data_IF_373097706768
#
_entry.id   IF_373097706768
#
_cell.length_a   1.000
_cell.length_b   1.000
_cell.length_c   1.000
_cell.angle_alpha   90.00
_cell.angle_beta   90.00
_cell.angle_gamma   90.00
#
_symmetry.space_group_name_H-M   'P 1'
#
loop_
_entity.id
_entity.type
_entity.pdbx_description
1 polymer ?
#
# COMPACT_ATOMS: atom_id res chain seq x y z
N UNK A 1 4.08 -9.11 34.41
CA UNK A 1 4.54 -9.50 33.17
C UNK A 1 3.40 -9.05 32.03
N UNK A 2 2.97 -8.11 32.10
CA UNK A 2 1.91 -7.50 31.14
C UNK A 2 2.25 -5.86 30.75
N UNK A 3 3.91 -5.01 30.43
CA UNK A 3 3.82 -4.18 30.16
C UNK A 3 4.63 -4.04 28.71
N UNK A 4 4.08 -3.33 27.96
CA UNK A 4 4.71 -3.71 26.57
C UNK A 4 4.04 -4.32 25.48
N UNK A 5 2.87 -4.37 25.67
CA UNK A 5 1.87 -4.38 24.21
C UNK A 5 1.54 -2.70 24.20
N UNK A 6 2.29 -1.87 23.61
CA UNK A 6 1.58 -0.26 22.92
C UNK A 6 0.83 -1.08 21.76
N UNK A 7 0.08 -1.59 21.82
CA UNK A 7 -0.88 -1.66 20.45
C UNK A 7 -0.85 -0.56 19.88
N UNK A 8 -0.66 0.10 18.75
CA UNK A 8 -0.87 1.32 17.91
C UNK A 8 -2.64 1.28 17.71
N UNK A 9 -3.35 2.46 18.59
CA UNK A 9 -3.97 2.91 18.54
C UNK A 9 -5.34 2.27 17.30
N UNK A 10 -4.92 2.20 16.19
CA UNK A 10 -5.67 1.37 14.90
C UNK A 10 -4.61 1.12 14.10
N UNK A 11 -5.18 0.32 13.29
CA UNK A 11 -4.35 -0.45 11.72
C UNK A 11 -4.99 0.21 10.46
N UNK A 12 -4.28 0.50 9.20
CA UNK A 12 -5.08 0.97 8.27
C UNK A 12 -4.39 -0.13 7.42
N UNK A 13 -4.96 -0.71 6.12
CA UNK A 13 -4.74 -1.00 5.19
C UNK A 13 -4.42 0.19 3.95
N UNK A 14 -2.91 -0.15 3.73
CA UNK A 14 -2.46 0.97 2.45
C UNK A 14 -2.78 -0.01 1.30
N UNK A 15 -3.65 0.80 0.46
CA UNK A 15 -3.34 0.04 -0.88
C UNK A 15 -2.96 0.97 -2.14
N UNK A 16 -2.20 0.94 -2.60
CA UNK A 16 -1.18 1.33 -3.91
C UNK A 16 -1.60 1.09 -5.29
N UNK A 17 -1.48 1.43 -6.14
CA UNK A 17 -2.01 1.51 -7.06
C UNK A 17 -1.08 1.63 -7.96
N UNK A 18 -0.37 1.23 -9.01
CA UNK A 18 0.47 1.74 -9.88
C UNK A 18 0.91 0.94 -11.34
N UNK A 19 1.47 1.49 -12.10
CA UNK A 19 2.34 0.72 -13.32
C UNK A 19 2.69 -0.52 -13.12
N UNK A 20 1.93 -1.60 -14.07
CA UNK A 20 3.26 -2.92 -13.74
C UNK A 20 4.64 -2.86 -13.67
N UNK A 21 5.40 -3.44 -12.32
CA UNK A 21 6.59 -4.14 -12.49
C UNK A 21 7.25 -2.69 -11.75
N UNK A 22 6.77 -1.99 -10.96
CA UNK A 22 6.75 -0.61 -9.60
C UNK A 22 6.34 -0.70 -8.29
N UNK A 23 5.47 -2.64 -8.47
CA UNK A 23 5.21 -2.64 -7.23
C UNK A 23 5.99 -2.96 -6.42
N UNK A 24 7.16 -3.65 -6.52
CA UNK A 24 8.21 -3.75 -5.89
C UNK A 24 8.77 -2.40 -4.76
N UNK A 25 9.13 -1.30 -5.78
CA UNK A 25 9.60 -0.02 -5.64
C UNK A 25 8.77 0.43 -4.08
N UNK A 26 7.74 0.39 -4.41
CA UNK A 26 6.22 0.64 -2.90
C UNK A 26 7.01 -0.21 -1.99
N UNK A 27 6.78 -1.92 -2.32
CA UNK A 27 7.48 -2.20 -1.13
C UNK A 27 8.96 -2.33 -0.16
N UNK A 28 9.69 -1.92 -1.21
CA UNK A 28 11.11 -1.19 -0.40
C UNK A 28 11.30 0.49 0.23
N UNK A 29 10.05 0.89 -0.13
CA UNK A 29 9.75 2.27 0.63
C UNK A 29 9.11 1.90 1.75
N UNK A 30 8.42 0.91 1.65
CA UNK A 30 7.67 0.62 2.83
C UNK A 30 8.20 -0.42 3.49
N UNK A 31 9.56 -1.14 3.27
CA UNK A 31 10.52 -1.99 4.36
C UNK A 31 11.38 -0.63 4.93
N UNK A 32 12.03 0.45 4.19
CA UNK A 32 12.62 1.35 5.03
C UNK A 32 11.76 1.94 6.01
N UNK A 33 10.67 1.90 6.03
CA UNK A 33 9.90 2.16 7.11
C UNK A 33 9.53 1.16 8.00
N UNK A 34 9.98 0.21 7.96
CA UNK A 34 9.45 -1.15 9.09
C UNK A 34 8.17 -1.42 8.97
N UNK A 35 7.49 -1.54 7.71
CA UNK A 35 6.43 -1.89 7.50
C UNK A 35 6.94 -3.53 7.37
N UNK A 36 6.14 -4.35 7.86
CA UNK A 36 6.55 -6.24 7.41
C UNK A 36 5.68 -6.70 6.19
N UNK A 37 4.24 -6.26 6.65
CA UNK A 37 3.24 -7.05 5.33
C UNK A 37 3.19 -6.21 4.28
N UNK A 38 3.50 -7.12 3.23
CA UNK A 38 2.67 -6.55 1.42
C UNK A 38 2.34 -7.77 1.03
N UNK A 39 1.25 -7.27 -0.08
CA UNK A 39 0.85 -7.84 -0.83
C UNK A 39 0.54 -6.97 -2.48
N UNK A 40 1.31 -8.07 -3.07
CA UNK A 40 1.16 -7.47 -4.90
C UNK A 40 0.06 -8.30 -5.04
N UNK A 41 -0.72 -7.72 -5.85
CA UNK A 41 -1.52 -8.28 -7.14
C UNK A 41 -1.66 -7.78 -8.25
N UNK A 42 -1.74 -8.50 -9.29
CA UNK A 42 -1.69 -8.07 -10.51
C UNK A 42 -3.56 -7.21 -10.81
N UNK A 43 -3.44 -6.15 -11.28
CA UNK A 43 -4.61 -5.25 -11.63
C UNK A 43 -4.29 -5.07 -13.36
N UNK A 44 -5.96 -4.25 -13.43
CA UNK A 44 -5.66 -3.75 -14.97
C UNK A 44 -6.74 -2.52 -14.43
N UNK A 45 -5.71 -1.19 -15.10
CA UNK A 45 -6.19 -0.01 -15.14
C UNK A 45 -7.21 0.26 -16.26
N UNK A 46 -8.05 1.27 -15.51
CA UNK A 46 -9.09 1.76 -16.47
C UNK A 46 -8.63 3.52 -16.86
N UNK A 47 -7.55 3.62 -16.90
CA UNK A 47 -7.07 5.22 -17.40
C UNK A 47 -7.29 5.14 -18.66
N UNK A 48 -8.36 5.35 -19.02
CA UNK A 48 -8.49 5.41 -20.48
C UNK A 48 -7.92 6.61 -21.36
N UNK A 49 -7.09 6.57 -22.53
CA UNK A 49 -7.09 7.61 -23.22
C UNK A 49 -7.56 6.84 -24.81
N UNK A 50 -8.55 7.71 -25.46
CA UNK A 50 -9.05 7.43 -26.39
C UNK A 50 -8.79 6.76 -27.58
N UNK A 51 -6.79 7.57 -27.67
CA UNK A 51 -6.20 7.38 -28.75
C UNK A 51 -5.75 6.11 -28.47
N UNK A 52 -5.40 5.58 -26.83
CA UNK A 52 -4.95 4.31 -26.53
C UNK A 52 -5.56 3.00 -27.06
N UNK A 53 -6.70 3.79 -26.71
CA UNK A 53 -7.99 2.20 -27.26
C UNK A 53 -8.20 2.36 -28.86
N UNK A 54 -7.95 3.31 -29.17
CA UNK A 54 -8.05 3.10 -30.48
C UNK A 54 -6.89 2.85 -31.34
N UNK A 55 -5.65 2.83 -31.02
CA UNK A 55 -4.55 1.72 -31.10
C UNK A 55 -4.32 0.67 -30.25
N UNK A 56 -5.36 -0.26 -29.86
CA UNK A 56 -5.31 -1.59 -29.43
C UNK A 56 -4.63 -1.97 -27.91
N UNK A 57 -3.82 -0.53 -27.26
CA UNK A 57 -2.75 -0.70 -26.14
C UNK A 57 -3.76 0.29 -25.33
N UNK A 58 -5.38 0.50 -25.23
CA UNK A 58 -5.72 1.14 -24.17
C UNK A 58 -5.41 0.07 -22.50
N UNK A 59 -5.50 -0.94 -22.70
CA UNK A 59 -5.46 -1.68 -21.51
C UNK A 59 -4.33 -1.76 -20.85
N UNK A 60 -3.77 -0.72 -19.70
CA UNK A 60 -2.73 -0.35 -18.94
C UNK A 60 -2.92 -1.92 -17.38
N UNK A 61 -1.65 -2.63 -17.55
CA UNK A 61 -1.50 -3.29 -16.25
C UNK A 61 -1.21 -2.55 -15.41
N UNK A 62 -1.50 -2.97 -14.00
CA UNK A 62 -1.22 -2.07 -12.41
C UNK A 62 -0.59 -3.63 -11.53
N UNK A 63 0.31 -2.86 -10.91
CA UNK A 63 0.33 -3.69 -9.45
C UNK A 63 -0.34 -2.84 -8.10
N UNK A 64 -0.81 -3.64 -7.74
CA UNK A 64 -1.93 -3.31 -6.47
C UNK A 64 -1.49 -3.66 -4.91
N UNK A 65 -0.65 -3.03 -4.46
CA UNK A 65 0.17 -3.27 -3.64
C UNK A 65 -0.91 -3.15 -2.21
N UNK A 66 -1.08 -4.03 -1.66
CA UNK A 66 -1.74 -3.90 -0.22
C UNK A 66 -0.76 -3.96 1.57
N UNK A 67 -0.43 -3.06 1.90
CA UNK A 67 0.50 -3.28 3.52
C UNK A 67 -0.30 -2.91 4.32
N UNK A 68 0.03 -3.58 5.73
CA UNK A 68 -1.14 -3.00 6.73
C UNK A 68 0.14 -2.22 7.59
N UNK A 69 -0.28 -0.95 7.84
CA UNK A 69 -0.07 0.50 8.39
C UNK A 69 -0.20 0.78 10.23
N UNK A 70 0.75 1.05 10.95
CA UNK A 70 0.11 1.59 11.99
C UNK A 70 -0.81 2.82 11.48
N UNK A 71 -1.91 2.98 12.17
CA UNK A 71 -2.73 4.47 12.26
C UNK A 71 -2.08 5.71 12.37
N UNK A 72 -1.08 6.27 13.59
CA UNK A 72 -0.53 7.05 13.33
C UNK A 72 0.81 7.35 12.80
N UNK A 73 0.99 6.57 11.66
CA UNK A 73 2.28 6.29 10.99
C UNK A 73 1.86 6.46 9.79
N UNK A 74 0.49 6.12 9.12
CA UNK A 74 -0.33 6.27 7.89
C UNK A 74 -0.23 7.45 7.21
N UNK A 75 -0.37 8.56 7.36
CA UNK A 75 -0.13 9.74 6.69
C UNK A 75 1.55 9.97 6.22
N UNK A 76 2.23 9.40 7.64
CA UNK A 76 3.26 10.08 6.91
C UNK A 76 3.95 8.61 5.34
N UNK A 77 3.44 7.95 6.01
CA UNK A 77 4.07 6.87 5.04
C UNK A 77 3.23 7.12 3.67
N UNK A 78 2.03 7.51 3.59
CA UNK A 78 1.35 7.99 2.01
C UNK A 78 2.17 9.53 1.68
N UNK A 79 2.43 10.15 2.54
CA UNK A 79 3.45 11.73 1.90
C UNK A 79 4.56 10.97 1.34
N UNK A 80 5.47 10.33 2.05
CA UNK A 80 6.48 9.61 1.68
C UNK A 80 6.31 8.95 0.27
N UNK A 81 5.55 7.90 -0.16
CA UNK A 81 5.12 7.35 -1.26
C UNK A 81 4.40 8.00 -2.13
N UNK A 82 3.92 9.50 -2.15
CA UNK A 82 3.36 10.53 -2.88
C UNK A 82 4.70 11.14 -2.95
N UNK A 83 5.63 11.45 -2.84
CA UNK A 83 7.08 12.20 -2.61
C UNK A 83 7.55 11.14 -3.62
N UNK A 84 8.12 9.97 -3.28
CA UNK A 84 9.09 8.87 -4.01
C UNK A 84 8.73 8.60 -5.58
N UNK A 85 7.40 8.03 -5.29
CA UNK A 85 6.54 7.90 -6.74
C UNK A 85 5.98 8.91 -7.35
N UNK A 86 5.93 9.83 -7.17
CA UNK A 86 5.35 11.41 -7.68
C UNK A 86 4.23 10.63 -7.75
N UNK A 87 3.03 10.90 -7.32
CA UNK A 87 1.76 10.18 -7.34
C UNK A 87 0.85 11.42 -7.41
N UNK A 88 1.60 12.51 -7.46
CA UNK A 88 1.10 13.98 -7.71
C UNK A 88 1.02 13.98 -9.60
N UNK A 89 1.39 13.49 -10.02
CA UNK A 89 1.74 13.55 -11.52
C UNK A 89 0.68 12.81 -11.78
N UNK A 90 0.40 12.87 -13.37
CA UNK A 90 -0.86 12.25 -14.17
C UNK A 90 -0.40 10.85 -14.55
N UNK A 91 -1.09 9.95 -14.05
CA UNK A 91 -0.35 8.55 -14.26
C UNK A 91 0.25 7.74 -13.70
N UNK A 92 0.87 8.21 -12.83
CA UNK A 92 1.65 7.91 -11.96
C UNK A 92 0.81 6.67 -10.69
N UNK A 93 -0.12 6.80 -10.41
CA UNK A 93 -0.53 5.88 -9.76
C UNK A 93 -1.49 6.56 -8.54
N UNK A 94 -1.72 5.81 -7.73
CA UNK A 94 -2.71 6.68 -6.57
C UNK A 94 -2.44 5.41 -5.09
N UNK A 95 -2.95 6.36 -4.15
CA UNK A 95 -2.07 5.64 -2.55
C UNK A 95 -3.59 6.34 -1.93
N UNK A 96 -4.10 5.04 -1.31
CA UNK A 96 -5.15 5.54 -0.36
C UNK A 96 -5.03 4.34 0.98
N UNK A 97 -6.01 5.04 1.81
CA UNK A 97 -5.81 4.21 3.23
C UNK A 97 -7.15 3.56 3.32
N UNK A 98 -7.42 1.88 4.42
CA UNK A 98 -8.34 2.01 4.58
C UNK A 98 -8.59 1.35 6.24
N UNK A 99 -9.13 2.05 6.97
CA UNK A 99 -9.31 1.58 8.19
C UNK A 99 -10.11 -0.14 9.02
N UNK A 100 -9.23 -0.56 9.90
CA UNK A 100 -9.13 -2.50 9.94
C UNK A 100 -10.13 -1.87 10.89
N UNK A 101 -11.59 -2.19 11.25
CA UNK A 101 -12.08 -2.16 12.46
C UNK A 101 -11.75 -3.44 13.17
N UNK A 102 -11.55 -4.81 12.75
CA UNK A 102 -11.15 -5.76 13.72
C UNK A 102 -10.12 -7.00 12.62
N UNK A 103 -9.27 -7.34 13.96
CA UNK A 103 -8.47 -8.71 13.43
C UNK A 103 -9.01 -9.79 14.06
N UNK A 104 -9.17 -10.92 13.52
CA UNK A 104 -9.16 -12.35 14.40
C UNK A 104 -7.97 -13.15 14.17
N UNK A 105 -7.50 -13.20 15.69
CA UNK A 105 -6.51 -14.32 15.66
C UNK A 105 -5.01 -13.46 15.90
N UNK A 106 -4.57 -13.83 17.34
CA UNK A 106 -3.33 -13.34 17.86
C UNK A 106 -2.32 -13.02 17.21
N UNK A 107 -1.89 -14.27 16.46
CA UNK A 107 -0.60 -14.67 15.57
C UNK A 107 -0.75 -13.26 14.57
N UNK A 108 -2.01 -13.43 13.91
CA UNK A 108 -2.31 -12.31 12.50
C UNK A 108 -1.98 -10.79 12.93
N UNK A 109 -2.41 -10.89 14.12
CA UNK A 109 -2.54 -9.55 14.51
C UNK A 109 -1.57 -8.85 14.61
N UNK A 110 -0.45 -9.74 15.34
CA UNK A 110 1.37 -9.97 15.32
C UNK A 110 1.69 -9.09 14.15
N UNK A 111 1.20 -10.23 13.06
CA UNK A 111 1.83 -9.77 11.98
C UNK A 111 1.56 -9.13 11.29
N UNK A 112 0.40 -8.36 11.20
CA UNK A 112 0.25 -7.05 10.59
C UNK A 112 0.79 -5.80 11.42
N UNK A 113 1.02 -6.32 12.71
CA UNK A 113 1.52 -4.40 13.49
C UNK A 113 2.75 -4.72 13.88
N UNK A 114 3.45 -5.59 13.12
CA UNK A 114 4.77 -5.65 13.01
C UNK A 114 5.65 -6.00 14.18
N UNK A 115 4.82 -6.67 15.34
CA UNK A 115 4.96 -6.94 16.71
C UNK A 115 5.71 -8.31 16.65
N UNK A 116 5.69 -8.98 16.00
CA UNK A 116 6.82 -10.24 15.65
C UNK A 116 8.39 -10.16 15.38
N UNK A 117 9.02 -8.97 15.46
CA UNK A 117 10.22 -9.03 15.28
C UNK A 117 10.93 -8.85 16.52
#
# INVERSE_FOLDING_TARGET
MTDKLSICDGIKLMVTIIDRGKGEKVTDICKENNISFHLICLGKGTANSEILEYLGIGDTEKDIVMSSVPEDRATSIVRELSKKLQLDKPGNGIVFTIPISSVAGVVTLQLLTGLMN
#
